data_IF_995355752543
#
_entry.id   IF_995355752543
#
_cell.length_a   1.000
_cell.length_b   1.000
_cell.length_c   1.000
_cell.angle_alpha   90.00
_cell.angle_beta   90.00
_cell.angle_gamma   90.00
#
_symmetry.space_group_name_H-M   'P 1'
#
loop_
_entity.id
_entity.type
_entity.pdbx_description
1 polymer ?
#
# COMPACT_ATOMS: atom_id res chain seq x y z
N UNK A 1 9.02 -1.85 2.82
CA UNK A 1 8.97 -2.04 1.25
C UNK A 1 8.15 -1.08 0.42
N UNK A 2 8.33 0.24 0.63
CA UNK A 2 7.64 1.59 -0.56
C UNK A 2 7.00 1.16 -1.35
N UNK A 3 7.73 0.49 -2.27
CA UNK A 3 7.94 0.09 -3.92
C UNK A 3 6.65 -0.78 -4.23
N UNK A 4 5.89 0.03 -4.39
CA UNK A 4 4.55 -0.81 -5.02
C UNK A 4 4.72 -2.00 -6.30
N UNK A 5 5.25 -0.89 -7.12
CA UNK A 5 5.16 -1.54 -8.42
C UNK A 5 6.21 -2.66 -8.65
N UNK A 6 7.29 -2.56 -7.62
CA UNK A 6 8.39 -3.53 -8.03
C UNK A 6 7.72 -4.84 -6.59
N UNK A 7 6.65 -4.25 -5.80
CA UNK A 7 6.47 -5.02 -5.39
C UNK A 7 5.18 -6.33 -5.74
N UNK A 8 3.91 -5.46 -6.48
CA UNK A 8 3.36 -6.61 -7.02
C UNK A 8 3.61 -7.51 -8.57
N UNK A 9 4.85 -6.53 -8.92
CA UNK A 9 5.52 -7.43 -10.73
C UNK A 9 6.10 -8.67 -9.53
N UNK A 10 6.81 -8.42 -8.79
CA UNK A 10 6.78 -9.82 -7.91
C UNK A 10 6.06 -10.72 -6.91
N UNK A 11 4.91 -10.55 -6.75
CA UNK A 11 3.82 -11.15 -6.59
C UNK A 11 3.44 -11.84 -7.83
N UNK A 12 3.27 -10.99 -9.08
CA UNK A 12 2.15 -11.79 -9.93
C UNK A 12 3.19 -12.73 -10.65
N UNK A 13 5.05 -12.67 -10.53
CA UNK A 13 5.41 -13.91 -10.81
C UNK A 13 5.01 -15.54 -10.53
N UNK A 14 4.31 -15.27 -8.88
CA UNK A 14 3.80 -16.52 -8.20
C UNK A 14 2.09 -16.86 -8.63
N UNK A 15 2.00 -16.06 -9.61
CA UNK A 15 0.15 -15.99 -9.88
C UNK A 15 0.11 -17.21 -11.14
N UNK A 16 -0.94 -17.59 -11.46
CA UNK A 16 -0.81 -18.91 -12.48
C UNK A 16 -1.77 -17.86 -13.02
N UNK A 17 -2.06 -18.03 -14.39
CA UNK A 17 -3.21 -17.68 -15.08
C UNK A 17 -4.48 -17.07 -14.75
N UNK A 18 -5.34 -17.83 -14.04
CA UNK A 18 -6.48 -18.23 -13.74
C UNK A 18 -6.93 -17.26 -12.17
N UNK A 19 -5.57 -17.41 -11.58
CA UNK A 19 -5.10 -16.85 -10.12
C UNK A 19 -5.51 -15.43 -9.76
N UNK A 20 -5.97 -15.36 -8.61
CA UNK A 20 -6.55 -14.30 -7.88
C UNK A 20 -5.91 -14.06 -7.01
N UNK A 21 -5.91 -12.69 -6.51
CA UNK A 21 -5.01 -11.45 -5.82
C UNK A 21 -5.44 -10.82 -5.00
N UNK A 22 -6.12 -11.07 -3.89
CA UNK A 22 -6.46 -10.33 -2.80
C UNK A 22 -6.01 -9.67 -1.92
N UNK A 23 -5.85 -8.25 -1.79
CA UNK A 23 -5.40 -7.59 -0.90
C UNK A 23 -6.33 -6.57 -0.17
N UNK A 24 -6.17 -7.29 1.35
CA UNK A 24 -6.86 -5.98 2.61
C UNK A 24 -5.25 -4.83 2.81
N UNK A 25 -5.42 -3.96 2.74
CA UNK A 25 -5.13 -2.60 3.54
C UNK A 25 -5.67 -1.44 4.33
N UNK A 26 -5.01 -1.25 5.39
CA UNK A 26 -5.36 0.16 6.51
C UNK A 26 -5.28 1.35 5.82
N UNK A 27 -6.34 1.89 5.01
CA UNK A 27 -6.18 3.32 4.42
C UNK A 27 -6.97 4.51 4.76
N UNK A 28 -6.01 5.65 4.44
CA UNK A 28 -7.20 6.79 4.58
C UNK A 28 -7.87 6.85 3.56
N UNK A 29 -9.28 7.80 3.92
CA UNK A 29 -10.24 7.62 2.50
C UNK A 29 -9.65 8.24 1.46
N UNK A 30 -9.09 8.97 1.13
CA UNK A 30 -8.49 10.31 -0.47
C UNK A 30 -7.09 10.17 -0.06
N UNK A 31 -6.04 10.08 1.03
CA UNK A 31 -5.19 10.71 0.53
C UNK A 31 -3.65 9.40 1.23
N UNK A 32 -2.89 9.72 0.57
CA UNK A 32 -1.77 8.65 0.30
C UNK A 32 -0.25 9.98 1.33
N UNK A 33 0.34 9.49 2.58
CA UNK A 33 0.89 10.17 3.07
C UNK A 33 1.82 9.18 3.80
N UNK A 34 3.27 9.67 4.59
CA UNK A 34 4.44 8.72 4.96
C UNK A 34 4.31 9.36 6.43
N UNK A 35 4.39 8.18 7.73
CA UNK A 35 3.81 8.53 8.59
C UNK A 35 4.90 9.08 9.12
N UNK A 36 5.22 10.55 9.24
CA UNK A 36 6.35 11.07 9.63
C UNK A 36 6.29 12.05 11.05
N UNK A 37 7.19 11.66 11.82
CA UNK A 37 7.04 12.76 12.82
C UNK A 37 7.16 14.09 12.42
N UNK A 38 5.85 14.99 13.14
CA UNK A 38 5.85 16.31 13.30
C UNK A 38 5.79 17.48 14.24
N UNK A 39 5.85 16.63 15.49
CA UNK A 39 6.45 17.36 16.52
C UNK A 39 6.36 16.28 17.48
N UNK A 40 6.61 17.20 19.05
CA UNK A 40 7.27 16.09 20.20
C UNK A 40 6.32 15.53 20.67
N UNK A 41 4.87 15.83 20.65
CA UNK A 41 4.31 14.96 20.91
C UNK A 41 3.14 13.84 20.36
N UNK A 42 3.68 13.77 19.11
CA UNK A 42 3.38 12.72 18.03
C UNK A 42 3.91 11.09 18.60
N UNK A 43 3.84 11.25 19.40
CA UNK A 43 3.79 9.58 20.28
C UNK A 43 3.92 8.03 19.81
N UNK A 44 2.10 8.54 18.82
CA UNK A 44 2.19 7.29 19.00
C UNK A 44 2.41 6.89 17.06
N UNK A 45 2.97 7.76 16.52
CA UNK A 45 3.49 7.67 15.12
C UNK A 45 5.48 7.25 15.79
N UNK A 46 5.90 7.76 16.37
CA UNK A 46 7.50 7.53 16.97
C UNK A 46 8.06 5.74 17.29
N UNK A 47 6.66 5.39 17.99
CA UNK A 47 6.63 4.39 18.96
C UNK A 47 6.16 2.96 17.90
N UNK A 48 4.98 3.79 17.03
CA UNK A 48 4.45 2.11 16.71
C UNK A 48 4.13 2.19 14.82
N UNK A 49 4.78 3.58 14.35
CA UNK A 49 4.11 3.97 13.20
C UNK A 49 5.45 4.48 12.56
N UNK A 50 6.17 4.77 13.05
CA UNK A 50 7.89 4.59 12.48
C UNK A 50 8.47 4.49 10.89
N UNK A 51 8.26 5.51 10.35
CA UNK A 51 8.25 5.13 9.02
C UNK A 51 7.43 4.17 8.05
N UNK A 52 6.48 4.44 8.71
CA UNK A 52 4.96 4.21 8.21
C UNK A 52 4.60 4.33 6.82
N UNK A 53 3.74 4.04 5.74
CA UNK A 53 2.74 5.13 4.95
C UNK A 53 1.41 4.86 5.14
N UNK A 54 0.84 5.67 5.41
CA UNK A 54 -0.94 5.78 5.27
C UNK A 54 -1.01 5.79 3.75
N UNK A 55 -1.49 4.41 3.14
CA UNK A 55 -2.20 4.69 1.85
C UNK A 55 -3.43 5.23 1.78
N UNK A 56 -3.94 5.80 0.31
CA UNK A 56 -5.43 6.18 0.58
C UNK A 56 -6.15 5.11 -0.17
N UNK A 57 -7.34 4.79 -0.09
CA UNK A 57 -8.21 4.05 -0.59
C UNK A 57 -7.69 3.69 -2.04
N UNK A 58 -7.42 4.68 -2.81
CA UNK A 58 -6.95 4.26 -4.42
C UNK A 58 -5.67 4.26 -4.65
N UNK A 59 -4.72 4.03 -3.51
CA UNK A 59 -3.12 4.18 -3.90
C UNK A 59 -2.62 2.73 -4.56
N UNK A 60 -3.19 1.60 -4.47
CA UNK A 60 -3.12 0.51 -5.77
C UNK A 60 -3.54 0.39 -7.20
N UNK A 61 -4.23 1.06 -7.17
CA UNK A 61 -5.67 1.60 -8.75
C UNK A 61 -4.35 1.84 -9.45
N UNK A 62 -3.46 3.09 -8.82
CA UNK A 62 -2.07 3.88 -9.83
C UNK A 62 -1.04 2.29 -10.67
N UNK A 63 -1.08 1.17 -9.51
CA UNK A 63 0.07 0.44 -10.06
C UNK A 63 -0.37 -1.17 -10.92
N UNK A 64 -0.67 -1.06 -11.57
CA UNK A 64 -1.77 -2.17 -12.69
C UNK A 64 -0.84 -2.49 -13.75
N UNK A 65 0.40 -2.37 -13.59
CA UNK A 65 0.90 -2.73 -14.81
C UNK A 65 1.66 -4.67 -15.05
N UNK A 66 1.19 -5.00 -13.91
CA UNK A 66 1.38 -6.81 -13.81
C UNK A 66 0.53 -7.16 -13.13
N UNK A 67 -0.70 -6.49 -12.81
CA UNK A 67 -1.91 -7.37 -12.24
C UNK A 67 -2.95 -5.96 -12.49
N UNK A 68 -4.34 -6.53 -12.27
CA UNK A 68 -5.45 -6.16 -13.14
C UNK A 68 -6.62 -6.08 -12.05
N UNK A 69 -7.23 -5.16 -11.74
CA UNK A 69 -8.26 -4.63 -10.92
C UNK A 69 -9.87 -5.25 -11.75
N UNK A 70 -10.19 -6.41 -10.65
CA UNK A 70 -11.66 -6.59 -11.05
C UNK A 70 -12.97 -5.83 -10.64
N UNK A 71 -12.57 -5.45 -9.33
CA UNK A 71 -13.51 -5.20 -8.84
C UNK A 71 -13.32 -4.36 -7.76
N UNK A 72 -13.63 -2.85 -7.35
CA UNK A 72 -12.96 -1.92 -6.31
C UNK A 72 -14.52 -0.66 -6.28
#
# INVERSE_FOLDING_TARGET
>A
MKNYKDLLKKISKWMKEDSLLFVHITCHKAFTYHFEDKNEDDWIRRYFFAGATVPSANLLLYFQDDVTVINH
#
